data_IF_966084452860
#
_entry.id   IF_966084452860
#
_cell.length_a   1.000
_cell.length_b   1.000
_cell.length_c   1.000
_cell.angle_alpha   90.00
_cell.angle_beta   90.00
_cell.angle_gamma   90.00
#
_symmetry.space_group_name_H-M   'P 1'
#
loop_
_entity.id
_entity.type
_entity.pdbx_description
1 polymer ?
#
# COMPACT_ATOMS: atom_id res chain seq x y z
N UNK A 1 -24.22 25.49 -5.73
CA UNK A 1 -23.13 25.24 -4.83
C UNK A 1 -21.79 25.05 -5.35
N UNK A 2 -20.60 25.94 -5.04
CA UNK A 2 -19.70 25.30 -5.74
C UNK A 2 -18.82 24.69 -4.66
N UNK A 3 -18.30 23.88 -4.54
CA UNK A 3 -17.52 23.10 -3.08
C UNK A 3 -16.37 23.64 -3.35
N UNK A 4 -16.23 24.37 -1.81
CA UNK A 4 -14.40 24.92 -1.90
C UNK A 4 -13.34 24.21 -2.68
N UNK A 5 -12.42 24.68 -3.71
CA UNK A 5 -11.44 24.10 -3.64
C UNK A 5 -11.00 23.21 -2.78
N UNK A 6 -10.40 23.61 -1.92
CA UNK A 6 -10.00 23.10 -0.67
C UNK A 6 -10.86 21.69 -0.49
N UNK A 7 -12.07 22.00 -0.43
CA UNK A 7 -12.49 21.01 0.63
C UNK A 7 -12.75 19.37 -0.92
N UNK A 8 -12.93 20.08 -2.00
CA UNK A 8 -12.80 18.96 -3.04
C UNK A 8 -11.66 18.27 -2.82
N UNK A 9 -10.28 18.58 -2.64
CA UNK A 9 -8.98 18.31 -2.72
C UNK A 9 -8.84 17.73 -1.73
N UNK A 10 -9.50 17.75 -0.15
CA UNK A 10 -9.59 17.12 1.17
C UNK A 10 -9.98 15.59 0.35
N UNK A 11 -11.25 16.19 -0.01
CA UNK A 11 -11.99 14.82 -0.11
C UNK A 11 -11.71 13.63 -1.21
N UNK A 12 -10.92 13.92 -2.35
CA UNK A 12 -10.01 13.37 -2.92
C UNK A 12 -8.62 12.66 -2.71
N UNK A 13 -8.18 13.54 -1.54
CA UNK A 13 -6.89 13.19 -0.49
C UNK A 13 -7.49 11.77 -0.09
N UNK A 14 -8.56 12.37 1.01
CA UNK A 14 -8.73 11.06 1.81
C UNK A 14 -9.65 9.86 1.25
N UNK A 15 -10.68 9.75 -0.08
CA UNK A 15 -10.56 8.74 -1.41
C UNK A 15 -9.16 7.98 -1.65
N UNK A 16 -8.63 8.74 -2.37
CA UNK A 16 -6.69 8.23 -3.33
C UNK A 16 -6.58 7.61 -2.11
N UNK A 17 -5.88 7.74 -1.12
CA UNK A 17 -5.30 6.84 -0.16
C UNK A 17 -5.65 5.79 0.13
N UNK A 18 -6.76 5.54 1.01
CA UNK A 18 -7.72 4.22 1.50
C UNK A 18 -7.39 3.40 0.05
N UNK A 19 -7.83 4.12 -1.33
CA UNK A 19 -8.30 2.97 -2.85
C UNK A 19 -6.97 2.59 -3.12
N UNK A 20 -5.58 3.67 -2.80
CA UNK A 20 -4.13 3.33 -2.96
C UNK A 20 -3.83 2.08 -2.13
N UNK A 21 -3.89 2.01 -0.94
CA UNK A 21 -3.31 1.00 -0.04
C UNK A 21 -4.40 -0.06 -0.52
N UNK A 22 -5.80 0.09 -0.35
CA UNK A 22 -6.33 -0.90 -0.70
C UNK A 22 -5.58 -2.15 -1.75
N UNK A 23 -5.39 -1.12 -3.15
CA UNK A 23 -4.79 -1.68 -4.74
C UNK A 23 -3.41 -2.17 -4.17
N UNK A 24 -2.51 -1.89 -3.36
CA UNK A 24 -1.39 -2.43 -3.25
C UNK A 24 -2.00 -3.81 -2.47
N UNK A 25 -2.36 -3.87 -1.21
CA UNK A 25 -2.72 -4.77 -0.44
C UNK A 25 -3.07 -6.01 -1.07
N UNK A 26 -4.27 -5.78 -2.50
CA UNK A 26 -4.94 -6.44 -3.24
C UNK A 26 -3.97 -7.67 -4.12
N UNK A 27 -2.91 -6.01 -4.81
CA UNK A 27 -1.72 -7.12 -5.59
C UNK A 27 -1.10 -8.21 -4.78
N UNK A 28 -0.63 -7.73 -3.80
CA UNK A 28 -0.11 -8.17 -2.51
C UNK A 28 -0.80 -9.48 -2.24
N UNK A 29 -2.01 -10.01 -2.13
CA UNK A 29 -2.83 -10.92 -1.64
C UNK A 29 -2.80 -12.12 -3.00
N UNK A 30 -2.92 -11.44 -4.17
CA UNK A 30 -3.05 -12.06 -5.60
C UNK A 30 -1.69 -12.64 -6.47
N UNK A 31 -0.90 -11.82 -6.47
CA UNK A 31 0.64 -12.38 -6.38
C UNK A 31 1.21 -12.99 -5.02
N UNK A 32 0.88 -13.14 -3.76
CA UNK A 32 1.72 -13.40 -2.66
C UNK A 32 2.99 -12.73 -2.40
N UNK A 33 3.40 -12.05 -2.79
CA UNK A 33 3.96 -10.58 -2.86
C UNK A 33 4.32 -9.86 -2.46
N UNK A 34 4.90 -8.90 -1.55
CA UNK A 34 4.75 -7.71 -0.96
C UNK A 34 6.11 -6.88 -1.07
N UNK A 35 6.38 -5.92 -1.53
CA UNK A 35 7.48 -5.01 -1.91
C UNK A 35 7.69 -4.47 -0.21
N UNK A 36 8.50 -4.36 0.20
CA UNK A 36 9.52 -4.47 1.58
C UNK A 36 11.03 -3.88 1.88
N UNK A 37 10.37 -2.27 2.42
CA UNK A 37 11.61 -1.60 2.73
C UNK A 37 12.08 -2.27 4.50
N UNK A 38 13.31 -2.95 3.72
CA UNK A 38 14.20 -3.84 5.25
C UNK A 38 14.83 -2.85 6.01
N UNK A 39 14.95 -2.94 7.17
CA UNK A 39 16.15 -1.50 7.90
C UNK A 39 17.55 -2.18 6.91
N UNK A 40 18.43 -1.38 6.56
CA UNK A 40 19.85 -1.45 6.47
C UNK A 40 19.39 -2.49 4.56
N UNK A 41 19.31 -2.51 3.96
CA UNK A 41 18.87 -2.70 2.63
C UNK A 41 19.01 -1.57 1.77
N UNK A 42 19.68 -1.65 0.62
CA UNK A 42 19.51 -0.70 -0.24
C UNK A 42 18.31 -0.81 -1.67
N UNK A 43 18.00 -1.96 -1.38
CA UNK A 43 17.01 -2.28 -2.19
C UNK A 43 16.05 -2.83 -1.58
N UNK A 44 14.79 -2.85 -2.20
CA UNK A 44 13.52 -2.98 -1.28
C UNK A 44 13.57 -4.68 -1.96
N UNK A 45 13.26 -5.49 -0.87
CA UNK A 45 12.91 -6.71 -0.89
C UNK A 45 11.44 -7.14 -1.05
N UNK A 46 11.28 -7.94 -1.78
CA UNK A 46 10.18 -8.93 -2.11
C UNK A 46 9.80 -9.92 -1.11
N UNK A 47 9.22 -9.77 -0.68
CA UNK A 47 8.21 -10.93 0.53
C UNK A 47 7.55 -11.45 0.17
N UNK A 48 7.42 -13.07 0.04
CA UNK A 48 6.90 -13.85 -0.36
C UNK A 48 5.57 -14.46 0.46
N UNK A 49 4.74 -14.93 0.74
CA UNK A 49 3.70 -15.41 1.46
C UNK A 49 4.26 -16.52 1.65
N UNK A 50 4.53 -17.51 0.68
CA UNK A 50 5.13 -19.04 0.81
C UNK A 50 6.23 -19.20 1.96
N UNK A 51 7.47 -18.30 1.34
CA UNK A 51 8.57 -18.32 2.28
C UNK A 51 8.53 -17.58 3.36
N UNK A 52 7.85 -16.70 3.14
CA UNK A 52 8.22 -15.72 4.28
C UNK A 52 7.40 -14.92 5.11
N UNK A 53 6.10 -15.93 5.54
CA UNK A 53 4.53 -15.75 5.64
C UNK A 53 4.54 -14.77 6.89
N UNK A 54 5.08 -14.30 8.05
CA UNK A 54 5.33 -13.85 8.82
C UNK A 54 6.15 -12.51 8.67
N UNK A 55 7.12 -11.95 8.38
CA UNK A 55 7.73 -10.78 7.11
C UNK A 55 6.20 -10.14 6.32
N UNK A 56 5.45 -11.26 5.63
CA UNK A 56 4.63 -10.90 4.22
C UNK A 56 3.00 -10.02 5.39
N UNK A 57 3.10 -10.61 6.34
CA UNK A 57 1.70 -10.03 7.44
C UNK A 57 2.12 -9.14 8.31
N UNK A 58 3.46 -8.72 8.90
CA UNK A 58 3.54 -7.66 9.14
C UNK A 58 3.98 -6.79 8.64
N UNK A 59 3.41 -5.32 9.20
CA UNK A 59 3.99 -4.07 7.86
C UNK A 59 5.23 -3.80 8.18
#
# INVERSE_FOLDING_TARGET
>A
MIMDVQTIFVALAFLLLPLFCFREAWKGWRTGAVDKIVKNTREPVYVYRHADPVPYWSY
#
